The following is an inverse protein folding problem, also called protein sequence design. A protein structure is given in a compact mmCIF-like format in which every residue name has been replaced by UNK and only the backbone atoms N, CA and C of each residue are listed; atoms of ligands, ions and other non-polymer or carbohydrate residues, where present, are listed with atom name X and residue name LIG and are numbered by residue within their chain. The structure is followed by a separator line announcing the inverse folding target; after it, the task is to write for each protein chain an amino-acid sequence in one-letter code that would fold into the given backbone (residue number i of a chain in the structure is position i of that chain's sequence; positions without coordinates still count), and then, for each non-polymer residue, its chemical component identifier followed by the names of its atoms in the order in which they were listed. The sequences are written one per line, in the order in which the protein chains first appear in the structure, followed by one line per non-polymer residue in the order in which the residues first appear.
data_IF_201883646452
#
_entry.id   IF_201883646452
#
_cell.length_a   1.000
_cell.length_b   1.000
_cell.length_c   1.000
_cell.angle_alpha   90.00
_cell.angle_beta   90.00
_cell.angle_gamma   90.00
#
_symmetry.space_group_name_H-M   'P 1'
#
loop_
_entity.id
_entity.type
_entity.pdbx_description
1 polymer ?
#
# COMPACT_ATOMS: atom_id res chain seq x y z
N UNK A 1 -8.26 -70.16 32.19
CA UNK A 1 -6.99 -69.85 31.63
C UNK A 1 -6.31 -68.37 31.79
N UNK A 2 -5.32 -68.29 32.37
CA UNK A 2 -4.98 -67.16 33.15
C UNK A 2 -4.01 -66.30 32.33
N UNK A 3 -4.56 -65.08 31.45
CA UNK A 3 -3.22 -64.30 31.19
C UNK A 3 -2.51 -63.08 31.91
N UNK A 4 -1.51 -63.07 32.31
CA UNK A 4 -0.97 -61.82 33.09
C UNK A 4 -0.90 -60.72 31.98
N UNK A 5 -0.97 -60.03 33.43
CA UNK A 5 -0.72 -58.43 33.00
C UNK A 5 1.11 -57.90 33.35
N UNK A 6 1.75 -57.83 32.21
CA UNK A 6 2.72 -57.45 32.44
C UNK A 6 2.76 -55.59 32.50
N UNK A 7 3.21 -55.30 33.53
CA UNK A 7 3.61 -53.98 33.91
C UNK A 7 5.20 -53.62 33.60
N UNK A 8 5.09 -52.52 32.74
CA UNK A 8 6.14 -51.93 32.58
C UNK A 8 6.45 -50.58 33.35
N UNK A 9 7.41 -50.82 34.33
CA UNK A 9 7.24 -49.43 35.32
C UNK A 9 8.53 -48.91 34.29
N UNK A 10 8.05 -47.23 33.80
CA UNK A 10 8.80 -45.96 33.35
C UNK A 10 9.72 -45.66 34.24
N UNK A 11 10.83 -45.20 34.35
CA UNK A 11 11.66 -44.53 34.92
C UNK A 11 11.56 -43.23 34.59
N UNK A 12 11.37 -42.32 35.87
CA UNK A 12 11.15 -40.80 35.75
C UNK A 12 12.37 -40.10 35.63
N UNK A 13 13.00 -39.83 34.43
CA UNK A 13 14.29 -38.81 34.15
C UNK A 13 13.54 -37.23 34.47
N UNK A 14 14.06 -36.74 35.52
CA UNK A 14 13.97 -35.58 35.76
C UNK A 14 15.19 -34.64 35.16
N UNK A 15 14.85 -34.10 34.09
CA UNK A 15 15.75 -33.45 33.21
C UNK A 15 15.59 -31.77 33.55
N UNK A 16 16.20 -31.61 34.78
CA UNK A 16 16.80 -30.24 35.61
C UNK A 16 17.08 -29.21 33.88
N UNK A 17 16.45 -28.31 33.46
CA UNK A 17 17.12 -27.63 32.76
C UNK A 17 17.55 -26.39 33.50
N UNK A 18 18.73 -26.17 32.93
CA UNK A 18 19.26 -24.80 33.96
C UNK A 18 18.12 -23.40 33.16
N UNK A 19 17.83 -22.40 33.88
CA UNK A 19 17.31 -21.51 33.56
C UNK A 19 18.59 -20.53 33.22
N UNK A 20 19.15 -20.37 31.86
CA UNK A 20 20.04 -19.15 31.82
C UNK A 20 19.48 -18.25 31.87
N UNK A 21 19.31 -17.42 33.23
CA UNK A 21 19.28 -15.22 32.57
C UNK A 21 20.03 -15.34 31.49
N UNK A 22 19.44 -14.69 30.59
CA UNK A 22 20.00 -14.21 29.58
C UNK A 22 19.25 -12.42 29.52
N UNK A 23 20.72 -11.83 30.99
CA UNK A 23 20.31 -10.45 30.74
C UNK A 23 19.97 -9.84 29.22
N UNK A 24 19.41 -9.25 28.77
CA UNK A 24 18.82 -8.45 27.59
C UNK A 24 19.57 -6.93 27.97
N UNK A 25 20.84 -6.75 27.48
CA UNK A 25 21.25 -5.75 27.38
C UNK A 25 20.70 -4.92 26.17
N UNK A 26 19.81 -4.11 27.06
CA UNK A 26 19.60 -3.03 25.43
C UNK A 26 19.93 -2.02 25.40
N UNK A 27 21.14 -2.34 23.95
CA UNK A 27 21.82 -1.58 23.46
C UNK A 27 20.68 -0.24 22.75
N UNK A 28 20.67 0.89 23.20
CA UNK A 28 20.15 1.99 22.39
C UNK A 28 20.51 2.04 21.73
N UNK A 29 20.97 1.70 20.19
CA UNK A 29 21.08 2.40 19.23
C UNK A 29 20.99 3.64 18.67
N UNK A 30 21.22 5.01 19.29
CA UNK A 30 21.26 6.00 18.82
C UNK A 30 21.72 5.86 17.53
N UNK A 31 21.06 5.42 16.39
CA UNK A 31 21.59 5.38 15.07
C UNK A 31 20.98 7.48 15.10
N UNK A 32 22.11 8.70 14.84
CA UNK A 32 21.92 9.52 14.63
C UNK A 32 22.53 9.19 13.03
N UNK A 33 21.18 8.91 12.34
CA UNK A 33 21.28 9.06 10.98
C UNK A 33 20.74 10.55 10.50
N UNK A 34 21.50 10.87 10.01
CA UNK A 34 21.68 12.47 9.24
C UNK A 34 20.12 12.54 8.55
N UNK A 35 19.18 13.18 8.90
CA UNK A 35 18.13 13.10 8.06
C UNK A 35 18.89 12.80 6.28
N UNK A 36 18.84 11.98 5.84
CA UNK A 36 18.37 11.93 4.41
C UNK A 36 17.38 13.45 3.79
N UNK A 37 18.41 14.26 2.98
CA UNK A 37 17.63 15.31 2.10
C UNK A 37 16.25 14.78 1.70
N UNK A 38 15.20 14.88 2.71
CA UNK A 38 14.16 14.65 1.94
C UNK A 38 14.18 15.43 0.42
N UNK A 39 13.64 14.57 -0.80
CA UNK A 39 13.92 15.20 -1.75
C UNK A 39 12.48 16.38 -1.56
N UNK A 40 13.02 17.73 -2.30
CA UNK A 40 12.46 19.25 -1.94
C UNK A 40 10.72 18.30 -2.65
N UNK A 41 9.65 18.44 -2.36
CA UNK A 41 8.78 18.30 -2.86
C UNK A 41 8.31 19.21 -3.69
N UNK A 42 9.17 20.40 -3.89
CA UNK A 42 9.04 22.36 -4.70
C UNK A 42 9.94 21.82 -6.21
N UNK A 43 10.52 20.77 -6.51
CA UNK A 43 11.32 20.69 -7.24
C UNK A 43 10.64 21.21 -9.02
N UNK A 44 11.51 22.27 -9.29
CA UNK A 44 11.16 22.43 -10.61
C UNK A 44 10.41 22.01 -11.69
N UNK A 45 11.06 20.84 -11.53
CA UNK A 45 11.34 20.09 -12.83
C UNK A 45 9.87 18.77 -13.07
N UNK A 46 9.67 18.95 -12.00
CA UNK A 46 8.39 18.14 -11.64
C UNK A 46 7.39 18.81 -12.15
N UNK A 47 7.02 20.31 -11.73
CA UNK A 47 5.98 21.04 -12.14
C UNK A 47 5.63 21.23 -13.75
N UNK A 48 6.86 21.01 -14.46
CA UNK A 48 6.85 21.07 -16.02
C UNK A 48 5.97 19.54 -16.18
N UNK A 49 5.99 18.21 -15.83
CA UNK A 49 5.39 16.92 -16.14
C UNK A 49 3.57 17.25 -15.41
N UNK A 50 3.35 17.89 -14.96
CA UNK A 50 1.82 17.08 -14.26
C UNK A 50 1.44 18.54 -13.90
N UNK A 51 1.78 19.88 -14.58
CA UNK A 51 0.74 21.04 -14.37
C UNK A 51 0.56 21.24 -12.88
N UNK A 52 -0.12 22.91 -12.41
CA UNK A 52 -0.78 22.83 -11.38
C UNK A 52 -1.74 22.42 -10.67
N UNK A 53 -1.53 21.14 -9.58
CA UNK A 53 -2.17 20.83 -8.98
C UNK A 53 -3.50 21.61 -8.27
N UNK A 54 -4.35 20.97 -8.94
CA UNK A 54 -5.69 21.98 -7.73
C UNK A 54 -6.33 20.70 -7.11
N UNK A 55 -5.95 21.12 -5.73
CA UNK A 55 -6.53 19.48 -5.08
C UNK A 55 -8.32 19.92 -4.94
N UNK A 56 -9.53 19.26 -5.31
CA UNK A 56 -10.49 19.76 -5.11
C UNK A 56 -10.92 19.60 -3.56
N UNK A 57 -10.55 20.86 -3.30
CA UNK A 57 -11.16 20.81 -1.61
C UNK A 57 -12.35 21.06 -1.37
N UNK A 58 -13.21 21.55 -2.88
CA UNK A 58 -14.94 21.12 -2.41
C UNK A 58 -15.24 19.79 -1.82
N UNK A 59 -14.57 18.74 -2.38
CA UNK A 59 -15.16 17.29 -1.49
C UNK A 59 -15.07 16.90 0.03
N UNK A 60 -14.63 17.79 0.94
CA UNK A 60 -15.27 17.72 2.28
C UNK A 60 -16.43 16.64 2.49
N UNK A 61 -16.34 16.25 3.61
CA UNK A 61 -17.70 15.64 4.11
C UNK A 61 -19.05 16.67 4.09
N UNK A 62 -19.68 15.71 2.80
CA UNK A 62 -20.92 16.36 2.34
C UNK A 62 -21.89 17.24 3.23
N UNK A 63 -21.83 16.63 4.51
CA UNK A 63 -22.46 17.07 5.75
C UNK A 63 -21.91 18.02 5.72
N UNK A 64 -21.13 19.02 5.39
CA UNK A 64 -20.48 20.41 6.06
C UNK A 64 -20.53 21.30 5.04
N UNK A 65 -21.23 21.10 3.44
CA UNK A 65 -20.98 21.56 2.55
C UNK A 65 -19.84 22.14 1.86
N UNK A 66 -20.12 22.42 0.61
CA UNK A 66 -18.23 22.87 -0.06
C UNK A 66 -17.47 23.57 1.06
N UNK A 67 -16.47 23.59 0.87
CA UNK A 67 -15.76 24.33 1.65
C UNK A 67 -14.85 25.33 1.47
N UNK A 68 -14.23 26.18 1.83
CA UNK A 68 -13.87 27.60 2.05
C UNK A 68 -13.00 27.82 0.65
N UNK A 69 -13.02 28.53 -0.34
CA UNK A 69 -12.25 29.08 -1.39
C UNK A 69 -11.07 29.81 -0.55
N UNK A 70 -9.43 28.90 -0.37
CA UNK A 70 -8.51 29.42 0.05
C UNK A 70 -8.29 30.03 -0.87
N UNK A 71 -7.21 31.59 -0.99
CA UNK A 71 -6.30 32.14 -1.67
C UNK A 71 -5.08 31.14 -1.82
N UNK A 72 -3.52 31.75 -2.92
CA UNK A 72 -2.31 31.56 -2.76
C UNK A 72 -2.15 31.56 -1.23
N UNK A 73 -1.40 32.68 -0.69
CA UNK A 73 -0.91 32.86 0.10
C UNK A 73 -1.51 32.23 1.52
N UNK A 74 -2.72 31.78 1.62
CA UNK A 74 -3.54 30.61 2.75
C UNK A 74 -3.53 29.29 2.27
N UNK A 75 -3.23 29.02 1.25
CA UNK A 75 -2.64 27.49 0.89
C UNK A 75 -1.07 27.48 1.19
N UNK A 76 -0.64 28.24 1.00
CA UNK A 76 1.09 27.91 1.54
C UNK A 76 0.96 27.82 2.95
N UNK A 77 0.00 28.49 3.70
CA UNK A 77 -0.62 28.13 5.08
C UNK A 77 -0.39 27.15 5.52
N UNK A 78 -1.59 26.14 4.95
CA UNK A 78 -2.36 25.09 4.81
C UNK A 78 -1.45 24.17 4.63
N UNK A 79 -0.25 24.15 3.45
CA UNK A 79 0.58 22.79 3.03
C UNK A 79 1.93 23.26 4.35
N UNK A 80 2.21 24.03 5.03
CA UNK A 80 3.01 24.18 6.22
C UNK A 80 2.55 23.80 7.39
N UNK A 81 1.04 23.68 7.57
CA UNK A 81 0.10 23.19 8.40
C UNK A 81 0.16 22.08 8.59
N UNK A 82 -0.23 21.94 7.19
CA UNK A 82 -0.10 19.82 6.66
C UNK A 82 0.60 19.04 7.04
N UNK A 83 1.98 19.82 6.77
CA UNK A 83 3.39 19.05 7.05
C UNK A 83 3.42 18.69 7.98
N UNK A 84 3.29 20.06 8.68
CA UNK A 84 3.30 19.34 10.48
C UNK A 84 2.30 18.76 11.09
N UNK A 85 1.11 18.86 10.94
CA UNK A 85 0.49 17.77 11.12
C UNK A 85 0.73 16.05 10.84
N UNK A 86 1.25 16.04 9.59
CA UNK A 86 1.40 14.88 9.11
C UNK A 86 2.42 14.24 9.97
N UNK A 87 3.25 14.63 10.45
CA UNK A 87 4.52 13.99 11.12
C UNK A 87 3.97 14.42 12.41
N UNK A 88 3.27 14.97 12.60
CA UNK A 88 2.87 15.32 14.54
C UNK A 88 2.16 13.81 15.22
N UNK A 89 2.92 13.02 15.90
CA UNK A 89 2.35 12.02 16.81
C UNK A 89 1.38 12.93 17.82
N UNK A 90 0.96 14.24 18.22
CA UNK A 90 0.60 14.74 19.23
C UNK A 90 -0.53 15.66 18.57
N UNK A 91 -0.56 16.26 17.61
CA UNK A 91 -1.80 17.12 17.14
C UNK A 91 -2.81 17.03 17.33
N UNK A 92 -3.76 15.27 17.22
CA UNK A 92 -4.75 15.63 17.59
C UNK A 92 -4.98 14.55 18.33
N UNK A 93 -3.95 14.85 19.66
CA UNK A 93 -3.79 13.96 21.18
C UNK A 93 -4.79 12.39 21.01
N UNK A 94 -3.35 11.64 20.21
CA UNK A 94 -3.09 10.70 19.63
C UNK A 94 -2.71 9.87 21.00
N UNK A 95 -3.08 8.76 21.01
CA UNK A 95 -3.43 7.53 22.11
C UNK A 95 -2.41 6.60 21.51
N UNK A 96 -1.50 5.35 22.35
CA UNK A 96 -1.50 4.50 21.70
C UNK A 96 -2.03 3.48 20.82
N UNK A 97 -1.85 3.60 20.23
CA UNK A 97 -2.28 2.09 18.79
C UNK A 97 -2.77 0.88 19.11
N UNK A 98 -3.99 0.65 19.20
CA UNK A 98 -4.18 -0.92 19.31
C UNK A 98 -4.15 -1.86 17.71
N UNK A 99 -3.37 -1.23 16.72
CA UNK A 99 -3.11 -2.28 15.88
C UNK A 99 -2.19 -2.81 16.09
N UNK A 100 -2.14 -4.34 15.55
CA UNK A 100 -1.41 -5.68 16.32
C UNK A 100 0.17 -5.28 15.92
N UNK A 101 1.10 -4.77 14.52
CA UNK A 101 2.25 -4.36 14.40
C UNK A 101 2.12 -2.63 14.39
N UNK A 102 1.60 -2.27 15.26
CA UNK A 102 2.09 -1.03 16.02
C UNK A 102 1.43 -0.61 17.56
N UNK A 103 1.01 -1.73 17.73
CA UNK A 103 0.73 -1.86 19.55
C UNK A 103 1.22 -1.23 20.64
N UNK A 104 0.60 -0.19 21.23
CA UNK A 104 1.11 0.87 22.09
C UNK A 104 2.23 1.87 22.03
N UNK A 105 2.09 2.36 20.38
CA UNK A 105 2.65 3.18 19.70
C UNK A 105 1.98 4.42 19.13
N UNK A 106 2.49 5.60 19.39
CA UNK A 106 1.78 6.74 19.41
C UNK A 106 2.09 7.38 17.97
N UNK A 107 1.30 7.45 17.29
CA UNK A 107 1.38 7.43 15.52
C UNK A 107 1.18 8.54 15.31
N UNK A 108 1.92 9.33 13.56
CA UNK A 108 1.81 10.30 12.78
C UNK A 108 1.37 9.55 11.55
N UNK A 109 1.04 10.46 11.06
CA UNK A 109 0.70 9.87 9.07
C UNK A 109 2.00 9.27 8.75
N UNK A 110 3.23 10.20 9.00
CA UNK A 110 4.77 9.45 8.52
C UNK A 110 4.90 7.78 9.44
N UNK A 111 4.32 7.48 10.24
CA UNK A 111 4.81 6.61 10.88
C UNK A 111 4.40 5.40 9.78
N UNK A 112 3.56 4.73 9.06
CA UNK A 112 3.17 4.30 7.89
C UNK A 112 3.86 4.63 6.30
N UNK A 113 3.19 5.77 6.35
CA UNK A 113 3.43 6.67 5.24
C UNK A 113 5.03 7.47 5.24
N UNK A 114 5.78 6.53 5.21
CA UNK A 114 7.74 6.82 5.29
C UNK A 114 7.86 7.22 4.39
N UNK A 115 8.41 9.27 4.25
CA UNK A 115 8.79 9.59 2.61
C UNK A 115 10.18 9.22 2.24
N UNK A 116 11.13 8.44 3.53
CA UNK A 116 12.16 7.36 2.64
C UNK A 116 11.87 6.23 1.95
N UNK A 117 10.42 5.36 1.97
CA UNK A 117 10.51 4.52 1.69
C UNK A 117 8.71 4.86 0.47
N UNK A 118 9.41 5.74 -0.39
CA UNK A 118 8.07 6.37 -1.37
C UNK A 118 6.38 6.76 -0.65
N UNK A 119 6.59 7.15 0.77
CA UNK A 119 5.44 7.18 1.08
C UNK A 119 4.52 5.88 1.55
N UNK A 120 5.25 5.16 1.27
CA UNK A 120 4.93 3.21 2.32
C UNK A 120 5.78 3.09 3.59
N UNK A 121 5.64 1.96 3.58
CA UNK A 121 6.43 1.51 4.76
C UNK A 121 6.60 -0.07 4.67
N UNK A 122 5.89 -0.29 3.43
CA UNK A 122 5.79 -2.12 2.49
C UNK A 122 5.09 -2.65 3.87
N UNK A 123 4.74 -2.49 4.61
CA UNK A 123 4.10 -3.35 5.31
C UNK A 123 2.49 -3.65 5.01
N UNK A 124 2.03 -4.37 5.35
CA UNK A 124 0.69 -4.96 5.55
C UNK A 124 -0.13 -4.87 6.85
N UNK A 125 -0.89 -4.10 7.46
CA UNK A 125 -1.76 -3.23 8.54
C UNK A 125 -3.49 -4.34 8.63
N UNK A 126 -3.73 -4.40 9.71
CA UNK A 126 -5.05 -4.41 10.14
C UNK A 126 -5.73 -2.88 10.35
N UNK A 127 -6.50 -2.69 9.38
CA UNK A 127 -7.06 -1.16 9.42
C UNK A 127 -8.66 -1.50 9.79
N UNK A 128 -9.51 -0.53 10.03
CA UNK A 128 -11.14 -0.70 10.79
C UNK A 128 -11.50 0.38 11.63
N UNK A 129 -12.75 0.48 11.49
CA UNK A 129 -13.74 -0.60 10.52
C UNK A 129 -13.66 0.22 8.88
N UNK A 130 -13.73 -1.46 8.03
CA UNK A 130 -13.65 -1.02 6.70
C UNK A 130 -14.65 -1.77 6.58
N UNK A 131 -16.30 -0.92 5.38
CA UNK A 131 -17.21 -0.94 5.34
C UNK A 131 -18.07 -1.94 6.64
N UNK A 132 -18.43 -2.84 6.06
CA UNK A 132 -19.43 -4.30 7.18
C UNK A 132 -18.67 -5.16 8.11
N UNK A 133 -16.93 -4.65 8.02
CA UNK A 133 -15.68 -5.63 8.62
C UNK A 133 -15.49 -4.90 9.34
N UNK A 134 -15.48 -5.27 10.97
CA UNK A 134 -14.66 -4.54 11.86
C UNK A 134 -13.08 -4.64 11.13
N UNK A 135 -12.24 -5.13 10.79
CA UNK A 135 -10.99 -4.80 10.53
C UNK A 135 -10.75 -5.68 8.88
N UNK A 136 -9.67 -4.88 8.21
CA UNK A 136 -9.36 -5.60 6.71
C UNK A 136 -7.79 -5.47 7.01
N UNK A 137 -7.18 -6.35 5.84
CA UNK A 137 -5.80 -6.52 6.11
C UNK A 137 -5.62 -5.13 4.62
N UNK A 138 -4.90 -4.39 5.07
CA UNK A 138 -4.38 -2.77 3.38
C UNK A 138 -2.50 -3.13 4.16
N UNK A 139 -2.11 -3.48 2.80
CA UNK A 139 -1.05 -2.75 2.57
C UNK A 139 -0.57 -0.99 2.20
N UNK A 140 -0.03 -0.71 3.27
CA UNK A 140 -0.11 0.71 3.08
C UNK A 140 0.29 1.24 1.71
N UNK A 141 -0.76 2.01 1.13
CA UNK A 141 -0.50 2.64 -0.26
C UNK A 141 0.79 3.81 -0.10
N UNK A 142 1.04 3.95 -1.68
CA UNK A 142 1.82 5.26 -1.63
C UNK A 142 1.21 6.46 -1.29
N UNK A 143 1.84 7.32 -0.96
CA UNK A 143 1.05 8.71 -0.85
C UNK A 143 1.39 9.76 -2.31
N UNK A 144 2.44 9.21 -2.72
CA UNK A 144 3.25 9.66 -4.80
C UNK A 144 2.25 9.71 -5.21
N UNK A 145 1.80 11.12 -5.84
CA UNK A 145 0.79 11.36 -6.55
C UNK A 145 -1.01 10.95 -6.45
N UNK A 146 -0.74 10.90 -4.96
CA UNK A 146 -2.53 10.92 -4.60
C UNK A 146 -3.05 11.51 -5.01
N UNK A 147 -2.53 12.79 -5.07
CA UNK A 147 -3.62 13.86 -5.87
C UNK A 147 -4.63 13.44 -7.27
N UNK A 148 -4.69 12.80 -7.49
CA UNK A 148 -5.19 12.36 -8.90
C UNK A 148 -5.56 10.63 -8.66
N UNK A 149 -5.67 10.39 -7.89
CA UNK A 149 -6.18 8.60 -7.52
C UNK A 149 -7.25 8.50 -6.95
N UNK A 150 -8.20 9.63 -6.66
CA UNK A 150 -9.03 9.40 -6.24
C UNK A 150 -10.56 8.22 -6.78
N UNK A 151 -11.29 7.62 -6.14
CA UNK A 151 -11.60 7.81 -4.64
C UNK A 151 -10.52 6.67 -4.32
N UNK A 152 -10.06 7.32 -3.04
CA UNK A 152 -9.23 6.75 -1.91
C UNK A 152 -9.58 5.36 -1.12
N UNK A 153 -8.43 4.82 -0.36
CA UNK A 153 -8.85 3.81 -0.23
C UNK A 153 -8.39 2.28 -1.25
N UNK A 154 -7.97 1.22 -0.58
CA UNK A 154 -8.15 0.42 -1.74
C UNK A 154 -9.21 -0.45 -2.17
N UNK A 155 -10.68 0.04 -1.42
CA UNK A 155 -11.94 0.13 -2.09
C UNK A 155 -12.61 1.20 -2.20
N UNK A 156 -11.79 2.14 -2.56
CA UNK A 156 -12.49 3.31 -3.00
C UNK A 156 -13.79 3.75 -1.95
N UNK A 157 -13.80 3.23 -0.40
CA UNK A 157 -14.85 4.41 0.11
C UNK A 157 -14.74 5.79 0.95
N UNK A 158 -13.34 6.01 0.56
CA UNK A 158 -13.33 7.54 0.74
C UNK A 158 -13.14 8.38 -0.56
N UNK A 159 -14.28 9.28 -0.78
CA UNK A 159 -14.15 10.22 -1.92
C UNK A 159 -13.55 11.14 -2.00
N UNK A 160 -12.60 11.32 -1.14
CA UNK A 160 -11.50 12.36 -0.55
C UNK A 160 -10.37 12.72 0.22
N UNK A 161 -9.20 13.17 -0.35
CA UNK A 161 -8.01 13.19 0.68
C UNK A 161 -8.68 13.17 2.32
N UNK A 162 -9.43 14.51 2.47
CA UNK A 162 -10.32 14.91 3.91
C UNK A 162 -10.83 13.72 4.57
N UNK A 163 -11.87 12.69 3.71
CA UNK A 163 -12.21 11.81 4.52
C UNK A 163 -11.29 10.75 4.66
N UNK A 164 -10.32 10.25 3.78
CA UNK A 164 -9.63 9.26 4.31
C UNK A 164 -8.70 9.32 5.74
N UNK A 165 -7.93 10.90 5.55
CA UNK A 165 -7.29 11.46 6.29
C UNK A 165 -7.80 11.27 7.77
N UNK A 166 -9.17 11.53 7.63
CA UNK A 166 -10.20 11.65 9.27
C UNK A 166 -10.39 10.12 9.60
N UNK A 167 -10.77 9.30 8.77
CA UNK A 167 -10.37 7.67 8.79
C UNK A 167 -9.44 7.17 9.38
N UNK A 168 -8.00 7.59 9.32
CA UNK A 168 -6.75 7.04 9.92
C UNK A 168 -6.64 8.04 11.10
N UNK A 169 -6.92 9.57 11.25
CA UNK A 169 -6.97 10.21 12.82
C UNK A 169 -7.64 9.32 13.61
N UNK A 170 -8.81 8.97 13.31
CA UNK A 170 -9.48 8.57 14.49
C UNK A 170 -9.62 6.92 14.63
N UNK A 171 -9.66 6.12 13.69
CA UNK A 171 -9.23 5.18 13.91
C UNK A 171 -8.32 4.27 14.95
N UNK A 172 -8.86 3.27 16.16
CA UNK A 172 -8.12 3.32 17.07
C UNK A 172 -7.12 1.93 16.97
N UNK A 173 -7.47 1.51 15.29
CA UNK A 173 -5.39 0.49 14.22
C UNK A 173 -4.96 1.42 14.18
N UNK A 174 -5.08 2.85 14.35
CA UNK A 174 -4.34 3.66 13.07
C UNK A 174 -3.87 4.77 14.40
N UNK A 175 -4.45 6.06 13.94
CA UNK A 175 -3.31 7.03 14.54
C UNK A 175 -4.24 7.28 16.30
N UNK A 176 -5.27 6.67 16.40
CA UNK A 176 -6.20 6.57 17.70
C UNK A 176 -6.16 8.39 18.41
N UNK A 177 -7.03 8.84 18.09
CA UNK A 177 -7.04 10.19 18.08
C UNK A 177 -8.31 10.24 19.09
N UNK A 178 -7.76 11.33 20.19
CA UNK A 178 -8.50 11.33 21.22
C UNK A 178 -9.81 12.53 20.88
N UNK A 179 -9.40 13.26 19.89
CA UNK A 179 -10.22 14.11 19.75
C UNK A 179 -10.91 14.33 17.90
N UNK A 180 -11.49 14.60 17.72
CA UNK A 180 -12.40 14.83 16.03
C UNK A 180 -11.03 16.17 15.26
N UNK A 181 -10.57 15.48 14.27
CA UNK A 181 -9.67 16.51 13.57
C UNK A 181 -10.65 17.81 12.77
N UNK A 182 -10.52 19.21 12.95
CA UNK A 182 -10.77 20.26 12.05
C UNK A 182 -10.81 20.40 11.08
N UNK A 183 -11.75 20.96 10.56
CA UNK A 183 -12.29 20.82 8.89
C UNK A 183 -10.63 21.17 7.87
N UNK A 184 -10.06 22.50 8.78
CA UNK A 184 -8.74 23.12 8.44
C UNK A 184 -7.83 22.07 8.47
N UNK A 185 -7.71 21.54 9.21
CA UNK A 185 -6.69 20.75 9.90
C UNK A 185 -6.88 19.60 9.18
N UNK A 186 -7.99 18.78 8.32
CA UNK A 186 -7.74 18.22 7.39
C UNK A 186 -7.44 18.52 5.58
N UNK A 187 -8.03 20.11 5.41
CA UNK A 187 -7.65 21.04 4.18
C UNK A 187 -5.90 21.18 4.20
N UNK A 188 -5.80 20.79 5.30
CA UNK A 188 -4.45 21.06 5.33
C UNK A 188 -3.48 19.61 4.96
N UNK A 189 -3.92 18.73 5.68
CA UNK A 189 -3.46 17.89 5.41
C UNK A 189 -3.35 17.19 3.78
N UNK A 190 -4.91 17.46 3.26
CA UNK A 190 -5.12 17.25 1.93
C UNK A 190 -4.34 18.33 0.79
N UNK A 191 -3.83 19.87 1.37
CA UNK A 191 -2.82 20.45 0.71
C UNK A 191 -1.28 19.66 0.72
N UNK A 192 -1.21 19.11 1.75
CA UNK A 192 0.67 18.17 1.85
C UNK A 192 0.52 17.59 0.61
N UNK A 193 -0.70 16.56 1.20
CA UNK A 193 -0.31 15.58 0.71
C UNK A 193 -0.03 15.50 -0.92
N UNK A 194 -1.24 16.50 -1.63
CA UNK A 194 -1.49 17.22 -3.14
C UNK A 194 0.02 17.22 -3.69
N UNK A 195 0.59 17.98 -2.81
CA UNK A 195 1.91 18.08 -3.61
C UNK A 195 3.40 17.05 -3.38
N UNK A 196 2.88 15.51 -3.20
CA UNK A 196 3.42 14.41 -2.76
C UNK A 196 3.47 13.59 -4.72
N UNK A 197 4.63 13.99 -4.69
CA UNK A 197 4.93 13.81 -6.28
C UNK A 197 6.07 12.71 -6.23
N UNK A 198 5.97 11.66 -7.58
CA UNK A 198 6.48 10.80 -8.00
C UNK A 198 7.97 11.23 -8.69
N UNK A 199 9.09 10.85 -8.03
CA UNK A 199 10.48 11.19 -8.95
C UNK A 199 10.78 10.09 -10.23
N UNK A 200 11.06 10.66 -10.69
CA UNK A 200 11.24 10.50 -12.10
C UNK A 200 12.43 9.37 -12.04
N UNK A 201 12.00 8.24 -12.25
CA UNK A 201 12.91 6.69 -12.65
C UNK A 201 14.26 7.26 -13.44
N UNK A 202 16.04 6.76 -13.21
CA UNK A 202 16.94 7.01 -13.88
C UNK A 202 16.89 6.01 -14.91
N UNK A 203 16.79 6.36 -16.08
CA UNK A 203 17.26 5.29 -17.31
C UNK A 203 18.54 4.46 -17.01
N UNK A 204 18.71 3.44 -17.41
CA UNK A 204 20.25 2.33 -17.08
C UNK A 204 20.35 1.88 -15.74
N UNK A 205 19.76 2.52 -14.59
CA UNK A 205 20.07 2.67 -13.50
C UNK A 205 18.78 1.84 -12.66
N UNK A 206 17.74 2.32 -12.68
CA UNK A 206 16.64 1.41 -12.27
C UNK A 206 15.82 0.54 -12.87
N UNK A 207 15.76 1.06 -14.70
CA UNK A 207 15.24 0.19 -15.50
C UNK A 207 16.30 0.37 -16.98
N UNK A 208 15.52 -0.67 -18.00
CA UNK A 208 16.65 -0.73 -18.84
C UNK A 208 15.74 0.11 -19.92
N UNK A 209 15.91 0.87 -20.99
CA UNK A 209 14.77 2.13 -21.44
C UNK A 209 14.48 1.16 -22.65
N UNK A 210 15.58 0.11 -23.01
CA UNK A 210 15.02 -0.60 -24.87
C UNK A 210 14.16 -1.33 -24.00
N UNK A 211 14.19 -2.27 -22.72
CA UNK A 211 13.06 -3.13 -22.88
C UNK A 211 12.00 -2.48 -22.28
N UNK A 212 11.86 -0.99 -21.54
CA UNK A 212 11.00 -0.39 -20.91
C UNK A 212 10.09 -0.60 -22.42
N UNK A 213 10.29 -0.09 -23.68
CA UNK A 213 10.02 0.58 -24.86
C UNK A 213 8.66 -0.62 -25.59
N UNK A 214 9.74 -1.70 -25.61
CA UNK A 214 8.73 -3.16 -25.83
C UNK A 214 7.39 -3.15 -24.65
N UNK A 215 7.96 -3.25 -23.58
CA UNK A 215 7.01 -3.41 -22.39
C UNK A 215 6.09 -2.43 -22.58
N UNK A 216 6.28 -1.10 -22.46
CA UNK A 216 4.96 -0.26 -23.12
C UNK A 216 4.17 -0.32 -23.77
N UNK A 217 4.73 -0.88 -25.10
CA UNK A 217 3.87 -1.99 -26.79
C UNK A 217 3.38 -2.77 -25.89
N UNK A 218 3.46 -3.22 -25.64
CA UNK A 218 2.94 -4.92 -24.67
C UNK A 218 1.73 -4.55 -23.61
N UNK A 219 2.09 -3.17 -22.62
CA UNK A 219 1.04 -3.26 -21.90
C UNK A 219 0.37 -2.32 -22.33
N UNK A 220 0.45 -1.85 -23.70
CA UNK A 220 -1.35 -1.23 -24.35
C UNK A 220 -1.90 -1.63 -25.46
N UNK A 221 -1.32 -3.22 -25.76
CA UNK A 221 -1.45 -3.85 -26.74
C UNK A 221 -2.73 -5.31 -26.20
N UNK A 222 -4.62 -4.97 -26.67
CA UNK A 222 -5.36 -5.49 -26.31
C UNK A 222 -5.08 -6.98 -26.69
N UNK A 223 -5.15 -8.54 -25.50
CA UNK A 223 -5.01 -10.06 -26.28
C UNK A 223 -6.35 -10.57 -25.53
N UNK A 224 -6.71 -11.26 -26.22
CA UNK A 224 -8.08 -12.51 -25.80
C UNK A 224 -7.61 -12.82 -24.39
N UNK A 225 -8.22 -12.99 -23.31
CA UNK A 225 -8.39 -13.16 -22.45
C UNK A 225 -9.36 -14.23 -21.90
N UNK A 226 -8.84 -14.50 -20.78
CA UNK A 226 -9.51 -15.99 -19.84
C UNK A 226 -10.13 -15.38 -18.86
N UNK A 227 -11.31 -14.51 -18.06
CA UNK A 227 -11.58 -13.64 -17.15
C UNK A 227 -12.38 -14.92 -16.17
N UNK A 228 -11.76 -15.53 -14.97
CA UNK A 228 -12.80 -16.37 -13.91
C UNK A 228 -13.52 -15.29 -13.15
N UNK A 229 -13.34 -14.12 -13.00
CA UNK A 229 -14.50 -13.03 -12.27
C UNK A 229 -15.46 -12.80 -13.16
N UNK A 230 -15.25 -12.81 -14.28
CA UNK A 230 -16.74 -13.14 -15.32
C UNK A 230 -17.02 -11.63 -15.21
N UNK A 231 -16.17 -10.62 -15.01
CA UNK A 231 -16.22 -9.25 -15.47
C UNK A 231 -16.02 -9.00 -16.96
N UNK A 232 -15.54 -9.71 -17.53
CA UNK A 232 -15.11 -9.24 -19.08
C UNK A 232 -15.46 -10.71 -19.69
N UNK A 233 -16.80 -10.61 -20.76
CA UNK A 233 -16.92 -11.84 -21.55
C UNK A 233 -16.25 -12.65 -21.92
N UNK A 234 -16.21 -14.29 -22.22
CA UNK A 234 -15.46 -14.79 -22.86
C UNK A 234 -14.91 -14.15 -24.59
N UNK A 235 -13.83 -14.35 -24.79
CA UNK A 235 -13.44 -14.01 -25.92
C UNK A 235 -13.13 -12.57 -25.89
N UNK A 236 -13.21 -11.65 -24.74
CA UNK A 236 -12.77 -9.79 -24.91
C UNK A 236 -11.24 -9.82 -24.97
N UNK A 237 -10.86 -9.05 -25.48
CA UNK A 237 -9.53 -8.51 -25.80
C UNK A 237 -9.19 -7.47 -24.54
N UNK A 238 -8.56 -7.63 -23.48
CA UNK A 238 -8.25 -6.81 -22.62
C UNK A 238 -6.64 -6.55 -22.25
N UNK A 239 -6.18 -5.26 -22.51
CA UNK A 239 -4.74 -4.83 -22.49
C UNK A 239 -4.49 -4.38 -20.88
N UNK A 240 -3.18 -4.34 -20.11
CA UNK A 240 -2.81 -3.71 -18.90
C UNK A 240 -3.46 -2.27 -18.76
N UNK A 241 -3.58 -1.22 -20.07
CA UNK A 241 -3.86 -0.22 -20.23
C UNK A 241 -5.38 -0.02 -20.20
N UNK A 242 -5.93 -1.22 -20.18
CA UNK A 242 -7.86 -1.31 -20.04
C UNK A 242 -7.88 -0.65 -18.79
N UNK A 243 -7.57 -1.01 -17.38
CA UNK A 243 -8.01 -0.46 -16.27
C UNK A 243 -6.91 0.62 -15.78
N UNK A 244 -5.41 0.17 -16.37
CA UNK A 244 -4.67 1.31 -16.05
C UNK A 244 -4.02 2.09 -17.02
N UNK A 245 -5.44 3.13 -17.13
CA UNK A 245 -5.05 4.00 -18.21
C UNK A 245 -4.81 5.32 -17.61
N UNK A 246 -4.54 6.32 -18.79
CA UNK A 246 -4.34 7.80 -18.51
C UNK A 246 -2.80 8.57 -17.72
N UNK A 247 -3.23 9.00 -18.13
CA UNK A 247 -1.61 9.53 -17.84
C UNK A 247 -1.31 9.08 -16.25
N UNK A 248 -2.08 9.03 -15.19
CA UNK A 248 -2.08 8.37 -13.56
C UNK A 248 -1.90 6.80 -13.74
N UNK A 249 -2.07 6.21 -14.98
CA UNK A 249 -1.75 4.88 -14.84
C UNK A 249 -3.26 4.21 -14.14
N UNK A 250 -4.44 5.01 -13.78
CA UNK A 250 -5.34 4.34 -12.89
C UNK A 250 -6.79 4.94 -13.91
N UNK A 251 -7.85 4.30 -13.85
CA UNK A 251 -8.92 4.18 -14.74
C UNK A 251 -10.24 5.06 -13.66
N UNK A 252 -9.85 5.07 -11.76
CA UNK A 252 -10.53 4.99 -10.59
C UNK A 252 -11.70 4.03 -10.71
N UNK A 253 -11.48 3.26 -11.19
CA UNK A 253 -12.90 2.24 -10.65
C UNK A 253 -12.25 0.86 -10.41
N UNK A 254 -13.57 0.26 -9.77
CA UNK A 254 -13.17 -0.87 -9.11
C UNK A 254 -13.14 -1.73 -9.88
N UNK A 255 -12.68 -2.99 -9.91
CA UNK A 255 -12.56 -4.01 -10.57
C UNK A 255 -12.64 -5.39 -9.81
N UNK A 256 -13.39 -6.13 -10.55
CA UNK A 256 -13.41 -7.58 -9.38
C UNK A 256 -11.87 -8.27 -9.10
N UNK A 257 -11.68 -8.67 -8.31
CA UNK A 257 -10.33 -9.43 -8.03
C UNK A 257 -10.52 -10.62 -7.62
N UNK A 258 -9.71 -11.75 -8.24
CA UNK A 258 -9.42 -12.91 -8.03
C UNK A 258 -8.66 -12.55 -6.88
N UNK A 259 -9.44 -13.13 -5.50
CA UNK A 259 -8.89 -12.78 -4.31
C UNK A 259 -7.51 -14.00 -4.16
N UNK A 260 -6.35 -13.50 -4.11
CA UNK A 260 -4.81 -13.80 -4.18
C UNK A 260 -4.76 -14.84 -3.08
N UNK A 261 -5.19 -14.63 -2.28
CA UNK A 261 -5.42 -15.12 -0.84
C UNK A 261 -6.20 -16.57 -0.93
N UNK A 262 -6.75 -16.76 -1.61
CA UNK A 262 -7.92 -18.06 -2.14
C UNK A 262 -8.70 -18.12 -1.20
N UNK A 263 -9.60 -17.04 -0.41
CA UNK A 263 -10.89 -17.32 0.20
C UNK A 263 -11.80 -15.75 -0.15
N UNK A 264 -12.86 -15.90 -1.43
CA UNK A 264 -13.21 -14.87 -1.65
C UNK A 264 -14.23 -14.15 -0.80
N UNK A 265 -14.41 -14.22 0.38
CA UNK A 265 -15.16 -14.52 1.53
C UNK A 265 -14.60 -13.79 2.49
N UNK A 266 -13.25 -13.48 2.53
CA UNK A 266 -12.57 -12.87 3.29
C UNK A 266 -12.12 -11.22 3.20
N UNK A 267 -12.26 -11.12 1.64
CA UNK A 267 -12.34 -9.58 1.47
C UNK A 267 -12.98 -9.11 0.05
N UNK A 268 -13.74 -9.00 -0.32
CA UNK A 268 -14.36 -8.48 -1.22
C UNK A 268 -13.99 -7.27 -2.07
N UNK A 269 -13.58 -6.31 -1.22
CA UNK A 269 -13.06 -5.08 -1.63
C UNK A 269 -14.43 -4.19 -1.91
N UNK A 270 -14.88 -3.75 -2.75
CA UNK A 270 -16.22 -2.80 -2.70
C UNK A 270 -17.08 -3.81 -2.99
N UNK A 271 -18.32 -3.83 -2.12
CA UNK A 271 -19.82 -3.79 -2.59
C UNK A 271 -20.53 -2.83 -2.87
N UNK A 272 -21.59 -3.10 -3.48
CA UNK A 272 -22.27 -1.67 -4.08
C UNK A 272 -23.24 -1.87 -3.17
N UNK A 273 -24.38 -1.03 -3.38
CA UNK A 273 -25.79 -1.44 -1.96
C UNK A 273 -26.90 -1.72 -2.87
N UNK A 274 -26.57 -2.69 -4.46
CA UNK A 274 -27.19 -4.09 -4.46
C UNK A 274 -26.58 -5.67 -4.38
N UNK A 275 -25.95 -5.46 -3.63
CA UNK A 275 -24.95 -6.68 -2.82
C UNK A 275 -23.88 -7.22 -3.83
N UNK A 276 -23.65 -6.13 -4.94
CA UNK A 276 -22.82 -6.65 -6.21
C UNK A 276 -21.08 -6.61 -5.74
N UNK A 277 -20.29 -7.41 -5.52
CA UNK A 277 -18.83 -7.66 -5.39
C UNK A 277 -18.69 -6.46 -6.86
N UNK A 278 -18.10 -5.10 -6.70
CA UNK A 278 -17.29 -4.84 -7.36
C UNK A 278 -15.56 -4.80 -7.42
N UNK A 279 -15.01 -5.24 -5.83
CA UNK A 279 -13.57 -5.59 -5.87
C UNK A 279 -13.02 -4.58 -5.69
N UNK A 280 -11.76 -4.27 -5.83
CA UNK A 280 -10.95 -3.52 -5.35
C UNK A 280 -10.34 -2.23 -6.81
N UNK A 281 -10.47 -0.98 -6.13
CA UNK A 281 -10.14 0.48 -7.08
C UNK A 281 -8.81 -0.31 -8.17
N UNK A 282 -8.71 0.33 -8.90
CA UNK A 282 -6.96 0.17 -9.26
C UNK A 282 -6.47 1.18 -9.53
N UNK A 283 -5.26 1.14 -8.71
CA UNK A 283 -4.29 1.73 -8.41
C UNK A 283 -3.36 2.28 -9.51
N UNK A 284 -3.32 3.53 -9.40
CA UNK A 284 -1.85 4.36 -9.97
C UNK A 284 -0.59 3.50 -10.01
N UNK A 285 -0.18 3.25 -11.01
CA UNK A 285 0.95 2.66 -11.26
C UNK A 285 2.54 3.52 -11.12
N UNK A 286 2.02 4.71 -10.84
CA UNK A 286 3.63 6.01 -11.13
C UNK A 286 4.13 5.60 -9.63
N UNK A 287 5.67 5.25 -9.59
CA UNK A 287 6.55 5.15 -8.61
C UNK A 287 6.39 4.03 -8.37
N UNK A 288 5.56 3.10 -9.01
CA UNK A 288 5.63 0.90 -8.55
C UNK A 288 6.78 0.79 -7.88
N UNK A 289 8.05 1.21 -8.61
CA UNK A 289 9.57 1.01 -8.52
C UNK A 289 9.72 1.04 -6.81
N UNK A 290 8.96 2.11 -6.13
CA UNK A 290 9.35 2.20 -4.90
C UNK A 290 8.29 1.37 -3.71
N UNK A 291 7.47 0.83 -4.26
CA UNK A 291 6.35 0.78 -3.48
C UNK A 291 5.51 -0.69 -3.20
N UNK A 292 6.63 -1.87 -3.32
CA UNK A 292 6.45 -3.09 -2.82
C UNK A 292 6.14 -3.52 -1.60
N UNK A 293 5.84 -4.32 -1.11
CA UNK A 293 4.53 -4.77 -2.00
C UNK A 293 3.34 -4.44 -2.59
N UNK A 294 2.99 -5.21 -3.89
CA UNK A 294 2.11 -5.04 -3.90
C UNK A 294 0.57 -5.80 -3.68
N UNK A 295 -0.47 -5.49 -4.63
CA UNK A 295 -1.69 -5.86 -3.90
C UNK A 295 -2.36 -5.32 -2.58
N UNK A 296 -3.77 -5.64 -2.31
CA UNK A 296 -3.91 -4.43 -0.83
C UNK A 296 -3.62 -5.19 -0.31
N UNK A 297 -3.13 -5.93 0.03
CA UNK A 297 -2.77 -7.11 1.04
C UNK A 297 -1.50 -7.43 1.35
N UNK A 298 -0.50 -6.95 0.36
CA UNK A 298 0.52 -7.02 0.37
C UNK A 298 1.46 -8.41 -0.41
N UNK A 299 0.03 -9.01 -0.88
CA UNK A 299 0.45 -10.34 -1.26
C UNK A 299 1.86 -10.23 -2.60
N UNK A 300 1.71 -9.77 -3.15
CA UNK A 300 2.48 -9.53 -4.38
C UNK A 300 4.04 -9.08 -4.30
N UNK A 301 4.42 -9.13 -2.57
CA UNK A 301 6.06 -9.23 -2.36
C UNK A 301 7.06 -9.84 -2.71
N UNK A 302 7.84 -9.52 -2.58
CA UNK A 302 9.12 -10.81 -2.84
C UNK A 302 8.41 -12.36 -2.61
N UNK A 303 8.83 -12.81 -2.96
CA UNK A 303 8.55 -14.37 -2.55
C UNK A 303 9.68 -15.05 -1.86
N UNK A 304 11.10 -13.94 -1.44
CA UNK A 304 11.97 -14.82 -0.84
C UNK A 304 12.29 -13.70 0.30
N UNK A 305 11.24 -13.01 0.53
CA UNK A 305 11.14 -11.73 1.84
C UNK A 305 10.51 -12.62 2.53
N UNK A 306 10.68 -12.35 3.70
CA UNK A 306 10.40 -12.64 5.06
C UNK A 306 8.99 -11.79 5.71
N UNK A 307 8.83 -10.94 4.84
CA UNK A 307 7.27 -10.31 4.40
C UNK A 307 6.04 -11.23 3.79
N UNK A 308 6.50 -11.94 3.03
CA UNK A 308 5.45 -11.92 2.08
C UNK A 308 4.80 -13.43 3.17
N UNK A 309 3.32 -13.22 2.57
CA UNK A 309 2.53 -13.84 3.16
C UNK A 309 2.07 -15.12 2.42
N UNK A 310 2.69 -15.55 1.22
CA UNK A 310 2.38 -16.70 0.58
C UNK A 310 3.31 -17.77 1.08
N UNK A 311 4.10 -17.71 1.80
CA UNK A 311 4.76 -18.64 2.24
C UNK A 311 4.38 -19.41 3.39
N UNK A 312 2.94 -19.46 3.66
CA UNK A 312 2.50 -20.31 4.14
C UNK A 312 2.44 -20.54 5.67
N UNK A 313 3.19 -19.11 6.34
CA UNK A 313 3.39 -19.20 7.60
C UNK A 313 2.49 -17.87 7.53
N UNK A 314 2.16 -17.46 8.79
CA UNK A 314 1.41 -16.28 9.65
C UNK A 314 2.95 -15.42 9.83
N UNK A 315 3.53 -14.90 9.09
CA UNK A 315 4.72 -14.44 8.75
C UNK A 315 4.89 -13.41 10.15
N UNK A 316 5.77 -13.66 10.80
CA UNK A 316 6.79 -13.01 11.45
C UNK A 316 6.91 -11.97 11.05
N UNK A 317 6.23 -10.91 11.07
CA UNK A 317 6.48 -9.50 10.06
C UNK A 317 7.67 -9.38 11.49
N UNK A 318 8.99 -9.18 10.66
CA UNK A 318 10.32 -9.04 11.41
C UNK A 318 9.59 -7.47 11.57
N UNK A 319 9.31 -7.13 12.46
CA UNK A 319 9.55 -5.50 13.11
C UNK A 319 10.62 -4.40 12.91
N UNK A 320 12.02 -5.15 12.31
CA UNK A 320 13.17 -4.66 11.53
C UNK A 320 12.49 -4.48 10.31
N UNK A 321 12.56 -3.06 9.79
CA UNK A 321 12.58 -2.40 8.97
C UNK A 321 13.74 -3.08 8.10
N UNK A 322 13.40 -3.69 6.97
CA UNK A 322 15.05 -4.33 5.89
C UNK A 322 14.88 -3.14 5.07
N UNK A 323 15.24 -1.85 5.54
CA UNK A 323 15.05 -0.44 4.90
C UNK A 323 15.85 -0.86 3.64
N UNK A 324 16.97 -1.43 3.54
CA UNK A 324 17.61 -2.10 2.42
C UNK A 324 16.95 -2.49 1.34
N UNK A 325 15.68 -3.31 1.15
CA UNK A 325 15.18 -4.00 0.90
C UNK A 325 13.94 -3.15 -0.06
N UNK A 326 14.07 -1.97 -0.15
CA UNK A 326 13.29 -1.01 -1.11
C UNK A 326 14.09 -0.88 -2.44
N UNK A 327 13.26 -0.47 -3.78
CA UNK A 327 13.28 0.29 -5.00
C UNK A 327 13.67 -0.69 -6.02
N UNK A 328 14.15 -0.27 -6.97
CA UNK A 328 13.99 -1.05 -8.27
C UNK A 328 14.15 -2.60 -8.55
N UNK A 329 15.34 -2.63 -7.63
CA UNK A 329 15.70 -4.46 -7.39
C UNK A 329 14.75 -5.23 -7.19
N UNK A 330 14.31 -4.87 -5.95
CA UNK A 330 13.43 -5.35 -5.29
C UNK A 330 11.36 -5.83 -5.97
N UNK A 331 11.39 -4.26 -6.11
CA UNK A 331 10.33 -3.95 -7.12
C UNK A 331 10.55 -5.07 -8.78
N UNK A 332 11.47 -5.51 -9.03
CA UNK A 332 11.63 -6.07 -9.94
C UNK A 332 11.44 -7.77 -10.09
N UNK A 333 12.07 -8.02 -8.89
CA UNK A 333 11.46 -9.71 -8.51
C UNK A 333 9.99 -9.62 -8.00
N UNK A 334 9.29 -8.88 -7.08
CA UNK A 334 8.00 -8.96 -7.13
C UNK A 334 6.87 -8.89 -8.25
N UNK A 335 7.34 -8.04 -9.08
CA UNK A 335 7.10 -8.35 -10.49
C UNK A 335 6.86 -9.56 -11.37
N UNK A 336 8.29 -9.69 -11.45
CA UNK A 336 8.40 -11.27 -12.05
C UNK A 336 7.73 -12.26 -11.40
N UNK A 337 8.62 -12.08 -10.21
CA UNK A 337 8.09 -13.71 -9.53
C UNK A 337 6.52 -13.98 -9.15
N UNK A 338 5.34 -12.52 -8.72
CA UNK A 338 4.53 -12.95 -8.41
C UNK A 338 3.57 -11.92 -9.28
N UNK A 339 3.58 -10.52 -9.26
CA UNK A 339 2.54 -9.61 -10.00
C UNK A 339 2.15 -9.93 -11.69
N UNK A 340 3.04 -10.26 -12.29
CA UNK A 340 3.07 -10.28 -13.59
C UNK A 340 2.70 -11.60 -14.30
N UNK A 341 3.22 -12.85 -13.40
CA UNK A 341 2.76 -14.17 -13.27
C UNK A 341 1.26 -14.13 -13.06
N UNK A 342 1.11 -13.31 -12.19
CA UNK A 342 -0.82 -13.64 -11.55
C UNK A 342 -1.77 -13.17 -12.49
N UNK A 343 -1.24 -12.20 -12.94
CA UNK A 343 -1.82 -11.71 -14.66
C UNK A 343 -1.89 -12.74 -15.64
N UNK A 344 -0.57 -12.73 -15.86
CA UNK A 344 -0.45 -14.24 -17.09
C UNK A 344 -1.20 -14.98 -17.06
N UNK A 345 -1.49 -15.49 -16.07
CA UNK A 345 -1.62 -17.12 -15.80
C UNK A 345 -3.08 -17.37 -14.94
N UNK A 346 -3.53 -16.19 -14.11
CA UNK A 346 -4.55 -16.57 -12.90
C UNK A 346 -5.51 -15.63 -13.23
N UNK A 347 -5.24 -14.33 -13.59
CA UNK A 347 -6.39 -13.43 -13.80
C UNK A 347 -6.70 -13.37 -15.24
N UNK A 348 -6.15 -13.45 -16.48
CA UNK A 348 -6.74 -13.46 -16.86
C UNK A 348 -6.12 -13.89 -18.68
N UNK A 349 -5.19 -14.74 -18.04
CA UNK A 349 -4.44 -15.93 -19.23
C UNK A 349 -3.81 -15.35 -20.45
N UNK A 350 -3.19 -14.10 -20.01
CA UNK A 350 -2.59 -13.05 -21.42
C UNK A 350 -1.33 -14.26 -22.01
N UNK A 351 -0.89 -14.93 -21.36
CA UNK A 351 0.04 -16.05 -22.33
C UNK A 351 1.32 -15.00 -22.90
N UNK A 352 1.57 -14.29 -22.41
CA UNK A 352 3.06 -13.66 -22.32
C UNK A 352 4.45 -14.35 -22.29
N UNK A 353 5.60 -14.58 -22.76
CA UNK A 353 6.83 -15.28 -22.47
C UNK A 353 7.36 -14.44 -21.44
N UNK A 354 8.25 -15.48 -20.90
CA UNK A 354 9.15 -14.82 -20.22
C UNK A 354 9.62 -13.57 -20.23
N UNK A 355 10.48 -13.45 -21.68
CA UNK A 355 11.37 -12.03 -22.32
C UNK A 355 10.22 -11.01 -21.92
N UNK A 356 8.60 -11.24 -22.70
CA UNK A 356 7.52 -10.32 -22.56
C UNK A 356 7.41 -9.53 -21.35
N UNK A 357 7.08 -10.73 -20.19
CA UNK A 357 7.34 -10.31 -18.70
C UNK A 357 8.16 -9.44 -18.32
N UNK A 358 9.62 -10.16 -18.87
CA UNK A 358 10.66 -8.93 -18.31
C UNK A 358 10.18 -7.65 -18.93
N UNK A 359 10.07 -7.53 -20.07
CA UNK A 359 10.03 -5.95 -20.67
C UNK A 359 8.73 -5.23 -20.12
N UNK A 360 7.86 -5.91 -19.74
CA UNK A 360 6.90 -5.41 -19.20
C UNK A 360 7.26 -4.62 -17.14
N UNK A 361 8.11 -5.70 -17.06
CA UNK A 361 8.58 -5.21 -15.83
C UNK A 361 9.50 -4.17 -15.86
N UNK A 362 10.32 -3.76 -16.43
CA UNK A 362 11.18 -2.68 -17.23
C UNK A 362 10.29 -1.48 -17.35
N UNK A 363 9.04 -1.17 -18.08
CA UNK A 363 7.81 -0.37 -18.15
C UNK A 363 7.74 0.20 -17.33
N UNK A 364 7.40 -1.17 -16.17
CA UNK A 364 6.31 -0.51 -15.08
C UNK A 364 7.56 0.36 -14.04
N UNK A 365 8.31 -0.32 -13.83
CA UNK A 365 9.70 0.18 -13.20
C UNK A 365 9.97 1.12 -13.90
N UNK A 366 9.63 1.67 -14.82
CA UNK A 366 10.08 3.58 -15.80
C UNK A 366 8.96 3.97 -15.22
N UNK A 367 7.85 3.83 -14.89
CA UNK A 367 7.09 4.57 -14.22
C UNK A 367 6.76 5.17 -13.13
#
# INVERSE_FOLDING_TARGET
MSVRRLLFRRPNLLLTVPMVLAAAAFVAFRTSASPAATPDPLNPAFKAVHGPFRPDLTGGDQSQGPGPAYGPEERQKLLAEGKDLFFSRTAFGQRPSEGPLVFGQTLSCASCHDPALGFTDGLTHLVGPVREREVARRQTPTLLGVAHTAPYSWDGRNPTLQAQARGAIVSPLEMHASREPTRRELDALAEFQGTLTVPAAVPGKEYDPVRAARGEALFRTPRPVTDPTGEFPAGSKVACATCHAGPFFTDGKAHRSVVVTGDPAVDPGEVRPDGTIAGFHTPSLLGLRLTAPYFHDGSGGDPTSPTNLFSGGLGRHSLERDIGNHGAAVARRALLDNVLPFYNTVRFDFRFTDEELADLAEFLLSL
#
